data_IF_548047826321
#
_entry.id   IF_548047826321
#
_cell.length_a   1.000
_cell.length_b   1.000
_cell.length_c   1.000
_cell.angle_alpha   90.00
_cell.angle_beta   90.00
_cell.angle_gamma   90.00
#
_symmetry.space_group_name_H-M   'P 1'
#
loop_
_entity.id
_entity.type
_entity.pdbx_description
1 polymer ?
#
# COMPACT_ATOMS: atom_id res chain seq x y z
N UNK A 1 -48.13 -15.63 55.03
CA UNK A 1 -47.71 -15.55 55.92
C UNK A 1 -48.38 -14.40 56.97
N UNK A 2 -49.30 -14.74 57.97
CA UNK A 2 -50.49 -13.81 58.90
C UNK A 2 -49.52 -12.23 58.74
N UNK A 3 -50.29 -11.21 58.75
CA UNK A 3 -49.41 -9.71 58.74
C UNK A 3 -51.37 -8.84 59.22
N UNK A 4 -50.43 -7.64 59.22
CA UNK A 4 -51.48 -6.68 59.94
C UNK A 4 -51.45 -5.10 59.07
N UNK A 5 -49.48 -4.95 58.71
CA UNK A 5 -50.01 -4.07 58.17
C UNK A 5 -48.70 -4.81 57.19
N UNK A 6 -48.72 -3.85 55.64
CA UNK A 6 -47.38 -3.96 54.64
C UNK A 6 -46.15 -4.38 55.69
N UNK A 7 -45.91 -4.11 56.39
CA UNK A 7 -44.60 -3.69 57.16
C UNK A 7 -44.23 -5.06 57.96
N UNK A 8 -45.21 -5.96 58.32
CA UNK A 8 -45.14 -7.21 58.79
C UNK A 8 -45.26 -8.69 57.95
N UNK A 9 -44.97 -7.78 56.49
CA UNK A 9 -44.57 -8.88 54.86
C UNK A 9 -43.17 -8.71 54.96
N UNK A 10 -42.21 -9.79 54.28
CA UNK A 10 -41.05 -10.00 53.85
C UNK A 10 -40.68 -8.39 52.93
N UNK A 11 -39.50 -8.30 53.02
CA UNK A 11 -38.85 -6.77 52.07
C UNK A 11 -39.71 -6.81 51.00
N UNK A 12 -40.03 -5.97 50.17
CA UNK A 12 -39.62 -6.05 48.63
C UNK A 12 -38.59 -5.94 48.02
N UNK A 13 -38.35 -6.56 46.84
CA UNK A 13 -37.35 -6.66 45.75
C UNK A 13 -37.69 -5.53 44.59
N UNK A 14 -36.60 -5.57 44.18
CA UNK A 14 -37.03 -4.97 42.59
C UNK A 14 -38.03 -5.58 41.69
N UNK A 15 -38.18 -6.93 41.61
CA UNK A 15 -39.14 -7.79 40.92
C UNK A 15 -39.93 -8.31 41.72
N UNK A 16 -40.42 -8.00 43.30
CA UNK A 16 -41.66 -8.33 43.93
C UNK A 16 -41.79 -7.62 44.97
N UNK A 17 -42.90 -7.15 45.15
CA UNK A 17 -43.35 -5.78 45.80
C UNK A 17 -45.02 -7.25 47.04
N UNK A 18 -44.60 -7.01 48.39
CA UNK A 18 -45.71 -7.48 49.36
C UNK A 18 -46.21 -6.69 49.82
N UNK A 19 -47.56 -7.20 50.25
CA UNK A 19 -49.03 -6.32 50.67
C UNK A 19 -49.96 -7.20 51.75
N UNK A 20 -50.22 -6.44 52.71
CA UNK A 20 -50.84 -7.19 52.99
C UNK A 20 -52.61 -7.05 53.04
N UNK A 21 -53.06 -7.99 52.06
CA UNK A 21 -54.41 -8.45 51.71
C UNK A 21 -55.09 -8.90 52.69
N UNK A 22 -56.40 -9.00 53.07
CA UNK A 22 -57.21 -10.45 54.22
C UNK A 22 -56.41 -10.46 55.23
N UNK A 23 -55.38 -9.59 55.76
CA UNK A 23 -54.16 -10.47 56.94
C UNK A 23 -53.46 -11.67 56.43
N UNK A 24 -53.05 -11.57 55.03
CA UNK A 24 -52.26 -12.10 54.75
C UNK A 24 -51.32 -11.57 54.02
N UNK A 25 -49.71 -11.69 54.05
CA UNK A 25 -49.23 -11.47 52.50
C UNK A 25 -48.95 -11.81 51.67
N UNK A 26 -49.93 -11.21 50.50
CA UNK A 26 -49.97 -11.26 49.26
C UNK A 26 -48.34 -10.97 48.56
N UNK A 27 -48.15 -11.59 47.55
CA UNK A 27 -46.89 -10.92 46.19
C UNK A 27 -47.07 -10.78 45.56
N UNK A 28 -46.61 -9.59 44.96
CA UNK A 28 -47.20 -8.82 43.33
C UNK A 28 -45.72 -9.17 42.62
N UNK A 29 -45.82 -9.94 42.08
CA UNK A 29 -44.61 -10.37 40.97
C UNK A 29 -44.24 -9.69 40.13
N UNK A 30 -43.50 -8.85 39.51
CA UNK A 30 -43.22 -7.78 38.09
C UNK A 30 -43.27 -8.65 37.39
N UNK A 31 -43.82 -8.17 35.89
CA UNK A 31 -43.77 -8.86 34.64
C UNK A 31 -42.61 -9.64 34.42
N UNK A 32 -42.83 -10.94 33.90
CA UNK A 32 -41.53 -11.35 32.97
C UNK A 32 -41.02 -10.21 32.10
N UNK A 33 -39.53 -10.22 31.99
CA UNK A 33 -38.71 -8.91 30.99
C UNK A 33 -39.34 -7.75 31.69
N UNK A 34 -39.24 -7.43 32.61
CA UNK A 34 -39.53 -6.19 33.38
C UNK A 34 -38.39 -5.43 33.51
N UNK A 35 -37.12 -4.68 32.61
CA UNK A 35 -35.73 -4.42 32.93
C UNK A 35 -35.36 -3.35 34.27
N UNK A 36 -34.29 -3.92 34.82
CA UNK A 36 -33.94 -3.69 36.02
C UNK A 36 -32.71 -2.53 36.02
N UNK A 37 -31.73 -2.01 37.11
CA UNK A 37 -30.63 -1.12 36.92
C UNK A 37 -29.80 -2.37 36.43
N UNK A 38 -28.78 -2.21 35.28
CA UNK A 38 -27.87 -2.83 34.76
C UNK A 38 -26.53 -2.60 35.97
N UNK A 39 -26.28 -3.64 36.98
CA UNK A 39 -25.37 -3.62 37.80
C UNK A 39 -23.32 -3.32 36.58
N UNK A 40 -23.44 -3.52 35.77
CA UNK A 40 -22.29 -3.87 34.72
C UNK A 40 -21.99 -3.46 33.32
N UNK A 41 -22.32 -2.08 33.21
CA UNK A 41 -22.36 -1.69 31.64
C UNK A 41 -21.39 -2.44 30.98
N UNK A 42 -21.28 -2.61 29.75
CA UNK A 42 -20.49 -3.34 28.57
C UNK A 42 -20.36 -4.96 28.85
N UNK A 43 -20.92 -5.63 29.64
CA UNK A 43 -20.57 -7.00 29.81
C UNK A 43 -21.51 -7.95 29.05
N UNK A 44 -22.40 -7.62 28.07
CA UNK A 44 -23.34 -7.82 27.15
C UNK A 44 -24.58 -8.81 28.01
N UNK A 45 -24.97 -8.74 28.90
CA UNK A 45 -26.23 -8.67 29.71
C UNK A 45 -27.16 -7.44 30.42
N UNK A 46 -27.72 -8.00 30.53
CA UNK A 46 -29.20 -7.29 31.64
C UNK A 46 -30.10 -7.51 32.27
N UNK A 47 -29.99 -7.29 33.69
CA UNK A 47 -30.95 -7.91 34.71
C UNK A 47 -32.45 -7.64 34.28
N UNK A 48 -33.07 -8.56 34.49
CA UNK A 48 -34.87 -8.37 34.02
C UNK A 48 -35.04 -9.32 35.22
N UNK A 49 -36.91 -9.34 35.26
CA UNK A 49 -37.68 -10.32 36.31
C UNK A 49 -37.82 -11.60 35.53
N UNK A 50 -38.15 -12.42 36.18
CA UNK A 50 -38.78 -14.33 35.84
C UNK A 50 -39.79 -13.44 35.70
N UNK A 51 -41.05 -12.89 36.18
CA UNK A 51 -42.33 -13.21 36.51
C UNK A 51 -42.88 -14.10 37.79
N UNK A 52 -41.96 -14.33 38.29
CA UNK A 52 -41.35 -15.01 39.66
C UNK A 52 -41.13 -14.53 40.89
N UNK A 53 -40.92 -13.24 40.63
CA UNK A 53 -40.58 -12.09 41.64
C UNK A 53 -38.94 -12.42 41.89
N UNK A 54 -38.49 -12.75 40.75
CA UNK A 54 -36.59 -12.98 41.09
C UNK A 54 -36.16 -11.99 39.84
N UNK A 55 -34.90 -11.22 39.89
CA UNK A 55 -33.95 -11.20 38.90
C UNK A 55 -33.25 -11.73 38.93
N UNK A 56 -33.35 -11.99 37.20
CA UNK A 56 -32.53 -13.02 36.27
C UNK A 56 -31.53 -12.10 35.46
N UNK A 57 -30.68 -13.05 35.31
CA UNK A 57 -29.43 -12.08 33.99
C UNK A 57 -30.11 -12.77 32.81
N UNK A 58 -30.00 -11.68 31.97
CA UNK A 58 -30.28 -12.11 30.31
C UNK A 58 -29.24 -11.50 29.54
N UNK A 59 -29.08 -12.49 28.13
CA UNK A 59 -28.52 -12.17 27.43
C UNK A 59 -29.32 -10.38 26.60
N UNK A 60 -28.39 -9.70 26.64
CA UNK A 60 -28.41 -8.08 26.16
C UNK A 60 -26.92 -8.12 25.16
N UNK A 61 -27.40 -8.34 23.81
CA UNK A 61 -25.70 -7.62 22.95
C UNK A 61 -26.30 -6.42 22.64
N UNK A 62 -27.11 -5.27 23.16
CA UNK A 62 -27.25 -3.99 23.16
C UNK A 62 -25.96 -3.26 23.94
N UNK A 63 -25.84 -4.34 24.76
CA UNK A 63 -24.57 -3.64 26.24
C UNK A 63 -23.33 -4.24 25.66
N UNK A 64 -22.45 -3.39 24.56
CA UNK A 64 -20.73 -3.99 24.20
C UNK A 64 -20.38 -2.93 25.28
N UNK A 65 -18.83 -3.86 25.37
CA UNK A 65 -17.79 -3.45 25.87
C UNK A 65 -17.11 -1.68 25.52
N UNK A 66 -16.50 -1.35 26.79
CA UNK A 66 -15.66 -0.36 25.72
C UNK A 66 -14.96 -0.71 24.54
N UNK A 67 -15.21 0.86 23.52
CA UNK A 67 -13.91 -0.35 22.73
C UNK A 67 -12.99 -0.05 23.19
N UNK A 68 -11.29 -0.62 22.62
CA UNK A 68 -10.43 -1.00 22.76
C UNK A 68 -9.20 -0.34 22.51
N UNK A 69 -9.87 0.95 22.26
CA UNK A 69 -8.90 2.34 21.09
C UNK A 69 -8.20 2.33 19.72
N UNK A 70 -8.58 0.96 19.13
CA UNK A 70 -8.22 0.79 18.30
C UNK A 70 -9.37 1.02 16.99
N UNK A 71 -8.73 1.98 16.32
CA UNK A 71 -10.27 2.35 15.08
C UNK A 71 -10.60 1.79 14.00
N UNK A 72 -10.20 0.55 13.93
CA UNK A 72 -10.45 -1.16 12.85
C UNK A 72 -11.30 -1.97 13.90
N UNK A 73 -11.29 -2.13 14.90
CA UNK A 73 -12.32 -2.69 15.87
C UNK A 73 -13.67 -1.86 16.36
N UNK A 74 -14.79 -2.96 16.50
CA UNK A 74 -15.80 -2.36 17.16
C UNK A 74 -15.93 -3.36 18.37
N UNK A 75 -16.31 -2.40 19.51
CA UNK A 75 -17.12 -3.42 20.71
C UNK A 75 -18.31 -4.20 20.32
N UNK A 76 -18.50 -5.42 20.53
CA UNK A 76 -19.84 -6.13 20.60
C UNK A 76 -19.72 -7.11 21.47
N UNK A 77 -21.53 -7.20 20.89
CA UNK A 77 -21.79 -8.65 21.71
C UNK A 77 -21.91 -9.78 20.89
N UNK A 78 -21.93 -10.45 21.32
CA UNK A 78 -22.18 -12.08 20.58
C UNK A 78 -22.80 -12.90 21.72
N UNK A 79 -24.38 -13.69 21.53
CA UNK A 79 -24.72 -13.99 22.13
C UNK A 79 -24.50 -13.67 23.92
N UNK A 80 -24.49 -12.68 24.43
CA UNK A 80 -24.36 -12.28 25.46
C UNK A 80 -22.79 -12.72 25.84
N UNK A 81 -21.65 -12.37 24.87
CA UNK A 81 -19.74 -12.65 25.17
C UNK A 81 -19.41 -11.44 24.35
N UNK A 82 -19.06 -10.42 25.68
CA UNK A 82 -18.22 -9.52 24.55
C UNK A 82 -16.91 -9.46 24.08
N UNK A 83 -17.34 -9.04 23.31
CA UNK A 83 -15.43 -9.06 22.56
C UNK A 83 -15.34 -7.55 21.38
N UNK A 84 -13.99 -7.99 20.90
CA UNK A 84 -13.93 -6.68 20.08
C UNK A 84 -14.00 -7.49 18.64
N UNK A 85 -14.58 -6.99 17.71
CA UNK A 85 -14.81 -7.67 16.27
C UNK A 85 -13.76 -6.67 15.02
N UNK A 86 -13.35 -7.42 14.36
CA UNK A 86 -12.27 -6.61 13.64
C UNK A 86 -13.32 -6.13 12.67
N UNK A 87 -13.42 -4.72 12.16
CA UNK A 87 -13.95 -4.02 11.29
C UNK A 87 -14.05 -3.95 10.02
N UNK A 88 -14.94 -4.16 8.93
CA UNK A 88 -14.95 -4.67 7.56
C UNK A 88 -13.72 -4.27 7.04
N UNK A 89 -12.94 -4.36 6.23
CA UNK A 89 -12.09 -4.33 5.24
C UNK A 89 -12.75 -3.00 4.29
N UNK A 90 -11.82 -2.07 4.33
CA UNK A 90 -12.31 -0.38 3.47
C UNK A 90 -12.98 0.26 4.21
N UNK A 91 -13.38 -0.17 5.97
CA UNK A 91 -13.69 0.70 6.50
C UNK A 91 -12.77 2.15 7.01
N UNK A 92 -12.90 3.35 7.15
CA UNK A 92 -11.89 4.49 7.28
C UNK A 92 -11.78 4.22 8.44
N UNK A 93 -10.51 4.51 8.46
CA UNK A 93 -9.47 5.27 9.83
C UNK A 93 -8.72 6.37 9.73
N UNK A 94 -8.07 6.95 10.71
CA UNK A 94 -7.35 8.17 10.81
C UNK A 94 -5.95 7.96 9.72
N UNK A 95 -5.34 6.84 9.52
CA UNK A 95 -4.22 6.54 8.63
C UNK A 95 -4.15 6.03 7.63
N UNK A 96 -5.30 5.93 6.94
CA UNK A 96 -5.88 4.86 6.25
C UNK A 96 -7.06 4.26 6.23
N UNK A 97 -6.78 2.67 5.65
CA UNK A 97 -8.25 2.05 5.88
C UNK A 97 -7.92 0.74 6.51
N UNK A 98 -9.01 0.15 7.27
CA UNK A 98 -9.21 -1.38 7.81
C UNK A 98 -9.06 -2.62 6.89
N UNK A 99 -7.91 -3.30 7.05
CA UNK A 99 -7.48 -4.50 6.80
C UNK A 99 -8.52 -6.02 6.76
N UNK A 100 -9.11 -5.64 7.64
CA UNK A 100 -10.00 -6.31 7.93
C UNK A 100 -9.43 -7.68 8.84
N UNK A 101 -8.22 -7.69 9.50
CA UNK A 101 -7.95 -8.22 10.44
C UNK A 101 -7.34 -7.52 11.75
N UNK A 102 -8.07 -6.16 11.85
CA UNK A 102 -7.91 -5.27 13.17
C UNK A 102 -6.77 -4.37 12.85
N UNK A 103 -6.33 -4.06 11.63
CA UNK A 103 -5.01 -3.59 11.24
C UNK A 103 -5.44 -2.18 10.41
N UNK A 104 -5.34 -1.02 10.69
CA UNK A 104 -5.37 0.17 10.44
C UNK A 104 -4.27 0.29 9.19
N UNK A 105 -4.27 0.56 8.24
CA UNK A 105 -2.79 0.35 7.11
C UNK A 105 -3.33 1.59 5.82
N UNK A 106 -2.37 1.82 5.09
CA UNK A 106 -2.48 2.96 4.00
C UNK A 106 -3.52 2.53 2.91
N UNK A 107 -3.57 1.15 2.53
CA UNK A 107 -4.12 0.04 1.69
C UNK A 107 -4.78 -0.96 1.75
N UNK A 108 -5.81 -1.27 1.32
CA UNK A 108 -6.32 -2.75 0.86
C UNK A 108 -6.07 -3.05 -0.49
N UNK A 109 -6.61 -2.19 -1.38
CA UNK A 109 -6.91 -1.89 -2.89
C UNK A 109 -6.36 -0.91 -3.27
N UNK A 110 -5.90 -0.90 -4.67
CA UNK A 110 -5.61 0.60 -5.06
C UNK A 110 -6.32 1.91 -5.32
N UNK A 111 -7.99 1.76 -5.48
CA UNK A 111 -8.47 2.48 -4.84
C UNK A 111 -8.35 3.69 -3.58
N UNK A 112 -7.56 2.97 -2.89
CA UNK A 112 -7.75 3.39 -1.49
C UNK A 112 -6.22 4.62 -1.48
N UNK A 113 -5.18 4.39 -2.74
CA UNK A 113 -4.00 5.11 -2.92
C UNK A 113 -4.74 6.24 -3.69
N UNK A 114 -3.71 7.43 -3.64
CA UNK A 114 -4.01 9.04 -4.31
C UNK A 114 -2.60 8.17 -5.32
N UNK A 115 -2.71 9.18 -6.28
CA UNK A 115 -1.70 9.40 -7.76
C UNK A 115 -2.41 8.90 -8.71
N UNK A 116 -1.33 8.75 -9.80
CA UNK A 116 -1.35 8.42 -11.26
C UNK A 116 -1.45 6.85 -10.96
N UNK A 117 -2.29 5.78 -11.97
CA UNK A 117 -1.87 4.83 -11.67
C UNK A 117 -1.63 3.74 -10.47
N UNK A 118 -2.23 3.89 -9.50
CA UNK A 118 -1.76 3.94 -8.13
C UNK A 118 -1.86 2.19 -7.31
N UNK A 119 -1.00 1.43 -7.08
CA UNK A 119 -1.15 0.30 -6.66
C UNK A 119 -0.77 -0.22 -5.11
N UNK A 120 -1.62 -0.73 -4.43
CA UNK A 120 -1.34 -1.29 -3.35
C UNK A 120 -0.61 -2.21 -2.56
N UNK A 121 0.85 -2.51 -2.45
CA UNK A 121 1.40 -3.58 -2.72
C UNK A 121 1.33 -4.53 -1.17
N UNK A 122 1.52 -5.34 -1.36
CA UNK A 122 1.29 -6.64 0.00
C UNK A 122 1.24 -6.09 1.35
N UNK A 123 2.31 -5.53 1.53
CA UNK A 123 2.33 -4.71 3.04
C UNK A 123 2.03 -3.93 3.02
N UNK A 124 0.57 -3.72 2.12
CA UNK A 124 -0.64 -2.37 2.70
C UNK A 124 0.13 -0.98 2.48
N UNK A 125 1.31 -0.49 1.70
CA UNK A 125 1.81 1.36 1.34
C UNK A 125 0.89 1.17 -0.18
N UNK A 126 0.76 2.37 -0.50
CA UNK A 126 0.65 2.68 -1.61
C UNK A 126 2.06 2.97 -2.40
N UNK A 127 2.13 2.57 -3.96
CA UNK A 127 3.12 3.18 -4.77
C UNK A 127 2.44 3.84 -5.78
N UNK A 128 3.06 4.94 -6.38
CA UNK A 128 3.04 4.99 -7.79
C UNK A 128 4.41 5.80 -8.56
N UNK A 129 4.27 5.40 -9.32
CA UNK A 129 5.41 5.52 -10.39
C UNK A 129 5.40 6.61 -10.89
N UNK A 130 5.13 7.38 -10.23
CA UNK A 130 5.15 8.95 -10.97
C UNK A 130 4.78 10.11 -9.95
N UNK A 131 4.95 9.60 -8.95
CA UNK A 131 4.26 11.00 -7.64
C UNK A 131 5.25 11.72 -7.11
N UNK A 132 7.01 11.29 -7.24
CA UNK A 132 7.76 12.29 -7.25
C UNK A 132 8.69 11.74 -6.05
N UNK A 133 7.88 10.45 -5.50
CA UNK A 133 8.45 9.82 -3.86
C UNK A 133 9.39 8.86 -4.24
N UNK A 134 9.92 8.48 -3.10
CA UNK A 134 10.25 6.62 -2.93
C UNK A 134 10.26 6.43 -2.23
N UNK A 135 8.43 5.22 -2.57
CA UNK A 135 7.89 4.35 -1.61
C UNK A 135 7.65 3.21 -1.89
N UNK A 136 6.77 2.59 -1.39
CA UNK A 136 6.63 1.23 -1.50
C UNK A 136 8.01 0.18 -2.09
N UNK A 137 7.78 -0.23 -2.70
CA UNK A 137 9.05 -1.49 -3.37
C UNK A 137 10.25 -1.08 -4.36
N UNK A 138 9.93 0.54 -4.75
CA UNK A 138 10.95 1.53 -5.64
C UNK A 138 12.64 1.14 -5.00
N UNK A 139 13.47 1.30 -6.07
CA UNK A 139 15.07 1.17 -5.79
C UNK A 139 15.16 2.51 -6.27
N UNK A 140 14.62 3.44 -6.78
CA UNK A 140 14.95 5.01 -6.89
C UNK A 140 13.89 5.61 -7.18
N UNK A 141 13.85 6.97 -7.14
CA UNK A 141 12.32 7.81 -7.10
C UNK A 141 11.68 7.55 -8.31
N UNK A 142 10.38 7.25 -7.97
CA UNK A 142 9.18 6.31 -9.08
C UNK A 142 9.73 5.09 -9.85
N UNK A 143 10.44 4.57 -9.46
CA UNK A 143 11.32 3.34 -10.37
C UNK A 143 12.09 2.38 -9.40
N UNK A 144 11.36 0.85 -10.17
CA UNK A 144 11.96 -0.28 -9.31
C UNK A 144 10.56 -0.99 -8.76
N UNK A 145 10.90 -2.36 -8.43
CA UNK A 145 10.05 -3.27 -7.81
C UNK A 145 8.80 -3.62 -8.54
N UNK A 146 7.47 -2.92 -8.44
CA UNK A 146 6.66 -3.14 -8.97
C UNK A 146 6.37 -2.23 -10.21
N UNK A 147 7.07 -0.87 -10.30
CA UNK A 147 7.39 0.04 -11.85
C UNK A 147 8.13 -0.40 -11.89
N UNK A 148 8.00 0.17 -13.26
CA UNK A 148 8.96 -0.26 -14.55
C UNK A 148 10.76 -0.07 -13.74
N UNK A 149 11.92 -0.46 -14.50
CA UNK A 149 13.46 -0.50 -14.10
C UNK A 149 14.00 0.50 -14.25
N UNK A 150 14.81 1.19 -13.15
CA UNK A 150 15.12 2.42 -13.14
C UNK A 150 16.15 2.43 -14.13
N UNK A 151 16.72 3.79 -14.27
CA UNK A 151 17.49 3.65 -15.54
C UNK A 151 19.21 3.14 -14.83
N UNK A 152 20.07 2.80 -15.52
CA UNK A 152 21.05 1.90 -15.52
C UNK A 152 20.90 1.01 -15.54
N UNK A 153 19.88 -0.08 -14.92
CA UNK A 153 19.32 -1.36 -14.47
C UNK A 153 19.36 -1.96 -15.96
N UNK A 154 19.57 -3.68 -16.01
CA UNK A 154 20.05 -4.24 -17.43
C UNK A 154 18.23 -4.62 -17.58
N UNK A 155 18.07 -4.73 -18.75
CA UNK A 155 16.99 -5.11 -19.45
C UNK A 155 17.02 -5.53 -21.01
N UNK A 156 16.07 -6.56 -20.79
CA UNK A 156 16.22 -7.51 -22.30
C UNK A 156 15.45 -6.68 -23.40
N UNK A 157 13.83 -6.05 -22.79
CA UNK A 157 13.04 -5.13 -23.47
C UNK A 157 12.55 -3.90 -23.16
N UNK A 158 12.25 -3.14 -24.16
CA UNK A 158 12.06 -1.44 -23.77
C UNK A 158 10.66 -1.52 -22.60
N UNK A 159 10.16 -2.56 -22.58
CA UNK A 159 9.15 -2.53 -21.57
C UNK A 159 9.15 -3.02 -20.02
N UNK A 160 10.57 -3.60 -19.78
CA UNK A 160 11.43 -3.86 -18.75
C UNK A 160 11.56 -2.46 -17.92
N UNK A 161 11.87 -1.38 -19.09
CA UNK A 161 12.28 0.14 -18.36
C UNK A 161 10.93 1.21 -17.97
N UNK A 162 11.18 1.88 -17.05
CA UNK A 162 10.08 2.75 -16.64
C UNK A 162 10.04 3.95 -17.85
N UNK A 163 11.20 4.16 -18.19
CA UNK A 163 11.07 5.04 -19.69
C UNK A 163 10.41 4.52 -20.67
N UNK A 164 10.10 2.99 -20.73
CA UNK A 164 9.70 2.42 -22.14
C UNK A 164 11.37 2.28 -22.73
N UNK A 165 12.58 2.32 -22.55
CA UNK A 165 14.01 2.14 -23.74
C UNK A 165 14.64 1.32 -22.74
N UNK A 166 15.12 0.37 -23.42
CA UNK A 166 15.85 -0.66 -22.99
C UNK A 166 17.06 -0.28 -24.56
N UNK A 167 18.64 0.33 -24.12
CA UNK A 167 19.32 0.29 -24.73
C UNK A 167 21.21 -0.45 -24.39
N UNK A 168 21.36 -1.33 -25.37
CA UNK A 168 22.82 -1.56 -24.78
C UNK A 168 22.59 -2.68 -23.44
N UNK A 169 21.24 -3.38 -23.45
CA UNK A 169 21.09 -3.54 -22.50
C UNK A 169 20.84 -3.36 -20.62
N UNK A 170 20.70 -2.19 -20.93
CA UNK A 170 20.46 -1.14 -19.68
C UNK A 170 19.56 -0.44 -20.31
N UNK A 171 18.54 -0.13 -18.89
CA UNK A 171 17.36 1.12 -18.75
C UNK A 171 17.95 2.23 -19.15
N UNK A 172 17.50 2.96 -20.28
CA UNK A 172 17.60 4.65 -20.39
C UNK A 172 16.71 5.38 -20.13
N UNK A 173 17.11 6.55 -20.05
CA UNK A 173 16.34 8.40 -20.14
C UNK A 173 15.31 8.08 -21.45
N UNK A 174 16.39 7.70 -22.21
CA UNK A 174 15.48 7.71 -23.95
C UNK A 174 15.63 6.72 -24.67
N UNK A 175 15.20 6.97 -25.76
CA UNK A 175 15.25 5.74 -27.14
C UNK A 175 16.68 5.71 -27.42
N UNK A 176 17.24 6.70 -27.28
CA UNK A 176 18.94 6.13 -27.59
C UNK A 176 19.42 5.25 -28.96
N UNK A 177 18.69 5.33 -29.83
CA UNK A 177 18.17 4.79 -31.54
C UNK A 177 19.82 5.21 -32.19
N UNK A 178 20.82 5.73 -31.71
CA UNK A 178 21.78 6.54 -32.95
C UNK A 178 22.88 5.50 -32.75
N UNK A 179 23.50 5.58 -33.94
CA UNK A 179 24.81 4.53 -34.08
C UNK A 179 26.14 4.57 -33.23
N UNK A 180 26.01 5.95 -32.27
CA UNK A 180 27.16 6.04 -31.63
C UNK A 180 26.91 6.35 -30.29
N UNK A 181 25.79 6.04 -29.91
CA UNK A 181 25.32 6.73 -28.69
C UNK A 181 25.03 5.77 -27.62
N UNK A 182 25.11 5.71 -26.36
CA UNK A 182 25.07 4.61 -25.49
C UNK A 182 24.65 4.93 -24.11
N UNK A 183 23.78 4.17 -23.45
CA UNK A 183 23.52 4.04 -22.08
C UNK A 183 24.05 3.68 -21.22
N UNK A 184 24.86 2.69 -21.48
CA UNK A 184 25.85 2.02 -20.83
C UNK A 184 27.58 2.23 -20.57
N UNK A 185 27.76 3.84 -20.96
CA UNK A 185 29.34 3.82 -20.48
C UNK A 185 29.44 5.02 -19.08
N UNK A 186 30.60 4.57 -18.84
CA UNK A 186 30.92 4.46 -17.50
C UNK A 186 30.70 5.96 -17.00
N UNK A 187 29.98 5.97 -15.75
CA UNK A 187 30.02 7.49 -15.26
C UNK A 187 28.99 8.40 -16.07
N UNK A 188 28.34 7.95 -16.97
CA UNK A 188 26.57 7.90 -17.50
C UNK A 188 25.77 7.12 -17.70
N UNK A 189 26.15 6.06 -16.91
CA UNK A 189 25.04 4.87 -16.71
C UNK A 189 23.32 5.15 -17.03
N UNK A 190 22.47 4.80 -17.64
CA UNK A 190 21.02 4.78 -17.90
C UNK A 190 20.72 6.52 -18.51
N UNK A 191 21.63 7.15 -18.45
CA UNK A 191 21.59 8.25 -19.41
C UNK A 191 22.09 8.03 -20.92
N UNK A 192 21.27 8.34 -22.01
CA UNK A 192 21.56 7.96 -23.28
C UNK A 192 22.62 9.42 -23.54
N UNK A 193 23.93 8.93 -24.11
CA UNK A 193 24.73 10.16 -24.41
C UNK A 193 25.99 9.68 -25.59
N UNK A 194 26.37 10.74 -26.22
CA UNK A 194 27.19 10.07 -27.50
C UNK A 194 28.47 9.34 -26.77
N UNK A 195 28.57 8.52 -27.72
CA UNK A 195 29.82 7.28 -27.01
C UNK A 195 31.42 8.43 -27.67
N UNK A 196 32.60 8.68 -27.00
CA UNK A 196 33.79 9.29 -27.18
C UNK A 196 34.16 9.25 -28.33
N UNK A 197 34.81 10.33 -29.22
CA UNK A 197 35.79 10.25 -30.07
C UNK A 197 36.41 8.91 -29.90
N UNK A 198 36.36 7.97 -31.34
CA UNK A 198 36.98 7.08 -32.02
C UNK A 198 36.93 6.12 -30.92
N UNK A 199 36.13 6.19 -29.94
CA UNK A 199 35.34 4.73 -29.59
C UNK A 199 34.69 3.85 -30.20
N UNK A 200 34.33 2.73 -30.37
CA UNK A 200 33.62 1.66 -30.69
C UNK A 200 32.28 2.09 -30.32
N UNK A 201 31.23 1.47 -31.15
CA UNK A 201 29.55 1.19 -30.51
C UNK A 201 29.24 -0.39 -31.04
N UNK A 202 28.50 -1.20 -30.32
CA UNK A 202 28.52 -2.89 -30.37
C UNK A 202 26.93 -2.61 -30.83
N UNK A 203 25.80 -1.57 -30.36
CA UNK A 203 25.01 -1.50 -30.60
C UNK A 203 24.23 0.20 -30.88
N UNK A 204 23.94 0.44 -32.09
CA UNK A 204 24.36 -0.01 -33.08
C UNK A 204 25.56 -0.37 -33.72
N UNK A 205 26.35 -1.46 -34.70
CA UNK A 205 27.46 -1.54 -34.87
C UNK A 205 27.97 -0.37 -35.43
N UNK A 206 28.84 0.34 -34.63
CA UNK A 206 29.85 0.73 -34.85
C UNK A 206 31.38 0.69 -34.43
N UNK A 207 31.76 -0.42 -35.24
CA UNK A 207 32.80 -0.96 -35.59
C UNK A 207 34.37 -1.73 -36.43
N UNK A 208 34.60 -1.77 -36.68
CA UNK A 208 35.55 -2.61 -37.53
C UNK A 208 36.39 -0.99 -38.31
N UNK A 209 36.04 -0.98 -39.28
CA UNK A 209 36.45 0.25 -40.30
C UNK A 209 36.27 1.62 -39.79
N UNK A 210 35.14 1.87 -39.01
CA UNK A 210 34.33 2.73 -38.10
C UNK A 210 34.28 2.71 -36.72
N UNK A 211 34.47 3.95 -36.25
CA UNK A 211 34.56 4.70 -34.88
C UNK A 211 33.53 5.59 -35.00
N UNK A 212 33.36 5.76 -33.24
CA UNK A 212 32.68 7.30 -32.84
C UNK A 212 33.05 8.76 -32.99
N UNK A 213 32.08 9.66 -33.60
CA UNK A 213 33.46 11.06 -33.78
C UNK A 213 32.99 12.07 -32.20
N UNK A 214 32.71 11.59 -31.37
CA UNK A 214 31.50 12.09 -30.24
C UNK A 214 30.54 13.04 -30.30
N UNK A 215 29.96 13.74 -31.68
CA UNK A 215 29.07 13.84 -32.08
C UNK A 215 27.77 12.78 -31.96
N UNK A 216 28.02 11.68 -31.74
CA UNK A 216 26.78 10.73 -32.48
C UNK A 216 26.65 9.93 -33.66
N UNK A 217 27.62 10.28 -34.32
CA UNK A 217 28.18 9.73 -35.84
C UNK A 217 29.21 8.92 -35.94
N UNK A 218 28.55 7.58 -36.32
CA UNK A 218 29.52 6.36 -36.94
C UNK A 218 30.85 6.65 -38.22
N UNK A 219 31.85 7.15 -38.37
CA UNK A 219 32.70 7.96 -39.42
C UNK A 219 34.02 6.75 -39.37
N UNK A 220 35.03 7.11 -40.42
CA UNK A 220 35.76 5.81 -40.65
C UNK A 220 37.11 6.28 -39.84
N UNK A 221 37.42 5.08 -39.11
CA UNK A 221 38.58 4.74 -38.15
C UNK A 221 39.46 5.62 -38.39
N UNK A 222 40.80 5.76 -37.82
CA UNK A 222 42.06 6.58 -38.00
C UNK A 222 42.67 4.94 -38.77
N UNK A 223 43.15 4.90 -39.65
CA UNK A 223 44.37 4.44 -40.18
C UNK A 223 43.21 4.31 -41.81
N UNK A 224 41.82 4.32 -41.80
CA UNK A 224 41.20 4.22 -42.63
C UNK A 224 41.33 5.19 -43.95
N UNK A 225 40.98 5.04 -45.51
CA UNK A 225 41.50 5.44 -46.64
C UNK A 225 40.15 6.50 -47.03
N UNK A 226 40.65 7.73 -46.91
CA UNK A 226 39.59 9.13 -46.82
C UNK A 226 39.39 9.77 -48.02
N UNK A 227 38.79 10.46 -48.38
CA UNK A 227 39.07 11.67 -49.96
C UNK A 227 38.79 13.02 -48.60
N UNK A 228 38.12 13.44 -47.58
CA UNK A 228 38.00 14.37 -47.11
C UNK A 228 38.16 14.24 -45.43
N UNK A 229 37.70 14.99 -44.42
CA UNK A 229 38.48 15.08 -43.51
C UNK A 229 37.02 14.26 -42.65
N UNK A 230 35.82 15.41 -43.22
CA UNK A 230 34.42 14.61 -42.82
C UNK A 230 33.88 13.34 -42.95
N UNK A 231 34.84 12.36 -43.41
CA UNK A 231 34.48 11.27 -43.69
C UNK A 231 35.34 10.71 -42.63
N UNK A 232 36.35 11.14 -41.35
CA UNK A 232 36.65 10.69 -40.36
C UNK A 232 36.33 11.04 -39.38
N UNK A 233 36.57 9.87 -38.34
CA UNK A 233 35.90 10.12 -36.46
C UNK A 233 36.42 11.09 -36.05
N UNK A 234 38.01 11.43 -36.38
CA UNK A 234 38.95 12.39 -36.02
C UNK A 234 38.61 14.04 -36.77
N UNK A 235 37.91 13.91 -37.90
CA UNK A 235 37.90 15.02 -38.64
C UNK A 235 39.31 15.31 -39.19
N UNK A 236 40.09 14.52 -39.47
CA UNK A 236 41.55 15.03 -40.35
C UNK A 236 41.65 13.66 -41.07
N UNK A 237 41.43 14.08 -42.64
CA UNK A 237 41.87 13.42 -43.35
C UNK A 237 43.59 13.61 -43.98
N UNK A 238 44.46 13.10 -43.23
CA UNK A 238 46.04 13.13 -43.74
C UNK A 238 46.82 12.21 -44.79
N UNK A 239 47.75 12.75 -45.42
CA UNK A 239 48.81 12.33 -46.67
C UNK A 239 48.41 12.69 -47.66
N UNK A 240 49.88 12.06 -48.45
CA UNK A 240 50.23 12.58 -49.86
C UNK A 240 49.10 11.85 -50.74
N UNK A 241 49.63 10.89 -51.87
CA UNK A 241 48.49 10.05 -52.65
C UNK A 241 48.01 9.01 -52.22
N UNK A 242 47.96 9.01 -50.91
CA UNK A 242 46.93 8.01 -50.41
C UNK A 242 46.90 8.54 -49.22
N UNK A 243 45.37 9.35 -48.87
CA UNK A 243 44.82 10.04 -47.32
C UNK A 243 44.28 8.90 -46.69
N UNK A 244 44.59 9.13 -45.66
CA UNK A 244 44.19 8.27 -44.51
C UNK A 244 43.40 9.29 -43.26
N UNK A 245 42.53 8.77 -42.53
CA UNK A 245 42.42 8.71 -41.27
C UNK A 245 42.98 9.26 -40.01
N UNK A 246 43.42 10.25 -39.79
CA UNK A 246 44.76 10.37 -38.40
C UNK A 246 43.89 11.34 -37.40
N UNK A 247 44.71 10.75 -36.16
CA UNK A 247 44.15 11.80 -35.00
C UNK A 247 44.18 13.08 -35.36
#
# INVERSE_FOLDING_TARGET
MPCQSPADCPMDTACRDWSCVQGMCAADDEAEGTGLPDPMAGDCKDLECDGMGNAVEVVDDADPPGGDGNPCTTAACVAGIPMQVNDPQGDTCPDGVCNGTGMCVECVDAGDCTGDNPTCLPDNTCISCSDGEMNGDETAVDCGGKCGKCPAEACAANAECKSGFCADGVCCDAACDGDCKSCKLTGSEGTCTNVPQGMTDDTPACMGTMACDGAGVCKLANGETCTNGGQCASGNCMGGANKTCAP
#
